data_IF_034206466362
#
_entry.id   IF_034206466362
#
_cell.length_a   1.000
_cell.length_b   1.000
_cell.length_c   1.000
_cell.angle_alpha   90.00
_cell.angle_beta   90.00
_cell.angle_gamma   90.00
#
_symmetry.space_group_name_H-M   'P 1'
#
loop_
_entity.id
_entity.type
_entity.pdbx_description
1 polymer ?
#
# COMPACT_ATOMS: atom_id res chain seq x y z
N UNK A 1 12.48 -20.09 9.55
CA UNK A 1 12.51 -20.02 11.13
C UNK A 1 11.71 -19.26 11.07
N UNK A 2 10.40 -19.42 11.54
CA UNK A 2 9.41 -17.80 12.29
C UNK A 2 9.99 -16.81 13.06
N UNK A 3 10.24 -15.73 12.78
CA UNK A 3 10.33 -14.43 13.25
C UNK A 3 9.46 -14.15 13.87
N UNK A 4 9.00 -14.06 15.34
CA UNK A 4 8.01 -13.92 15.73
C UNK A 4 8.56 -12.44 16.23
N UNK A 5 7.18 -11.59 16.19
CA UNK A 5 7.23 -10.23 17.11
C UNK A 5 6.88 -10.53 18.32
N UNK A 6 7.33 -10.01 19.59
CA UNK A 6 6.30 -10.18 20.84
C UNK A 6 5.72 -8.42 20.74
N UNK A 7 4.66 -8.20 20.88
CA UNK A 7 3.56 -7.56 21.56
C UNK A 7 2.90 -7.54 22.25
N UNK A 8 3.04 -6.71 23.39
CA UNK A 8 2.49 -6.38 24.62
C UNK A 8 1.04 -6.38 24.33
N UNK A 9 0.10 -6.99 25.12
CA UNK A 9 -1.55 -6.64 24.77
C UNK A 9 -1.91 -5.23 25.09
N UNK A 10 -1.27 -4.98 26.60
CA UNK A 10 -1.52 -3.88 27.20
C UNK A 10 -0.56 -3.05 27.00
N UNK A 11 -1.45 -1.66 25.63
CA UNK A 11 -0.94 -0.68 25.30
C UNK A 11 0.31 0.54 26.41
N UNK A 12 -0.40 0.13 27.52
CA UNK A 12 0.67 0.51 28.46
C UNK A 12 1.93 0.23 28.90
N UNK A 13 2.22 -0.89 28.72
CA UNK A 13 3.48 -1.55 28.82
C UNK A 13 4.14 -2.72 27.41
N UNK A 14 3.52 -2.15 26.14
CA UNK A 14 3.72 -1.83 24.65
C UNK A 14 5.20 -1.17 24.47
N UNK A 15 5.72 -1.69 23.69
CA UNK A 15 7.12 -1.60 23.26
C UNK A 15 7.32 -1.17 21.52
N UNK A 16 8.07 -0.17 21.03
CA UNK A 16 8.04 -0.57 19.71
C UNK A 16 8.55 -1.90 19.09
N UNK A 17 8.61 -1.62 17.61
CA UNK A 17 9.98 -3.42 17.69
C UNK A 17 10.82 -3.27 17.37
N UNK A 18 11.14 -4.67 17.81
CA UNK A 18 12.85 -4.42 18.03
C UNK A 18 13.88 -4.06 16.17
N UNK A 19 14.54 -3.43 16.47
CA UNK A 19 15.50 -2.54 15.88
C UNK A 19 15.42 -3.66 14.33
N UNK A 20 15.45 -4.87 14.43
CA UNK A 20 15.72 -5.74 13.08
C UNK A 20 14.99 -5.69 12.26
N UNK A 21 13.47 -4.97 12.88
CA UNK A 21 12.21 -4.94 11.81
C UNK A 21 12.17 -3.86 11.13
N UNK A 22 12.88 -2.68 11.28
CA UNK A 22 13.31 -1.41 10.73
C UNK A 22 14.56 -2.06 9.46
N UNK A 23 15.14 -2.67 9.64
CA UNK A 23 16.72 -2.98 8.90
C UNK A 23 17.11 -3.85 7.90
N UNK A 24 16.28 -5.26 8.23
CA UNK A 24 16.13 -6.71 7.68
C UNK A 24 15.54 -6.21 6.12
N UNK A 25 16.14 -6.72 5.64
CA UNK A 25 15.52 -6.87 3.93
C UNK A 25 14.96 -7.97 3.58
N UNK A 26 14.76 -8.68 4.61
CA UNK A 26 13.72 -10.17 4.13
C UNK A 26 12.22 -9.70 4.78
N UNK A 27 12.04 -9.19 5.58
CA UNK A 27 10.74 -8.28 7.03
C UNK A 27 10.29 -7.57 5.83
N UNK A 28 11.03 -6.50 5.25
CA UNK A 28 10.65 -5.76 4.27
C UNK A 28 9.85 -6.01 3.31
N UNK A 29 10.51 -7.07 2.33
CA UNK A 29 10.23 -7.72 1.43
C UNK A 29 9.02 -8.84 2.08
N UNK A 30 8.86 -9.44 3.12
CA UNK A 30 7.68 -9.88 3.51
C UNK A 30 6.60 -8.88 3.88
N UNK A 31 6.89 -7.47 4.31
CA UNK A 31 5.38 -6.41 4.17
C UNK A 31 5.14 -6.62 3.28
N UNK A 32 5.46 -6.32 2.04
CA UNK A 32 5.21 -6.38 0.61
C UNK A 32 3.97 -7.21 -0.02
N UNK A 33 4.48 -8.45 0.41
CA UNK A 33 3.55 -9.84 -0.03
C UNK A 33 2.47 -9.56 0.86
N UNK A 34 2.56 -9.48 2.31
CA UNK A 34 1.82 -9.97 3.32
C UNK A 34 0.78 -8.81 3.67
N UNK A 35 1.05 -7.68 3.88
CA UNK A 35 0.43 -6.45 4.07
C UNK A 35 0.55 -4.97 2.71
N UNK A 36 0.80 -4.73 1.80
CA UNK A 36 0.60 -3.74 1.05
C UNK A 36 -0.01 -4.50 -0.38
N UNK A 37 0.11 -5.50 -0.42
CA UNK A 37 0.24 -5.97 -2.03
C UNK A 37 -1.79 -6.55 -1.34
N UNK A 38 -1.90 -6.52 -0.57
CA UNK A 38 -3.59 -6.84 0.72
C UNK A 38 -4.50 -6.10 1.12
N UNK A 39 -3.60 -4.87 0.82
CA UNK A 39 -4.63 -4.12 1.93
C UNK A 39 -4.62 -2.65 0.57
N UNK A 40 -5.83 -1.95 1.34
CA UNK A 40 -6.23 -0.62 -0.02
C UNK A 40 -5.40 0.14 0.14
N UNK A 41 -4.91 0.63 -0.82
CA UNK A 41 -3.94 1.71 -1.14
C UNK A 41 -4.60 3.19 -1.18
N UNK A 42 -4.23 4.19 -1.29
CA UNK A 42 -4.98 5.27 -1.41
C UNK A 42 -4.08 5.47 -2.80
N UNK A 43 -4.58 6.10 -3.68
CA UNK A 43 -3.99 6.78 -5.16
C UNK A 43 -4.71 8.24 -5.23
N UNK A 44 -5.14 8.83 -4.56
CA UNK A 44 -5.67 9.90 -5.14
C UNK A 44 -7.34 10.61 -4.57
N UNK A 45 -7.42 11.48 -5.59
CA UNK A 45 -8.96 12.11 -5.47
C UNK A 45 -9.61 11.91 -6.75
N UNK A 46 -11.06 12.05 -6.93
CA UNK A 46 -11.89 12.23 -7.81
C UNK A 46 -11.07 12.94 -9.02
N UNK A 47 -10.62 14.06 -8.94
CA UNK A 47 -10.22 15.06 -9.62
C UNK A 47 -9.20 14.79 -10.37
N UNK A 48 -8.46 13.90 -10.13
CA UNK A 48 -7.54 13.02 -11.09
C UNK A 48 -8.06 12.53 -12.34
N UNK A 49 -9.35 12.24 -12.56
CA UNK A 49 -9.87 12.06 -13.46
C UNK A 49 -11.95 12.45 -13.53
N UNK A 50 -11.65 13.78 -14.33
CA UNK A 50 -12.61 14.99 -13.49
C UNK A 50 -13.78 14.48 -14.65
N UNK A 51 -13.36 14.09 -15.62
CA UNK A 51 -14.75 14.21 -16.88
C UNK A 51 -14.78 12.86 -17.12
N UNK A 52 -16.08 12.62 -18.06
CA UNK A 52 -15.78 11.34 -18.95
C UNK A 52 -15.10 11.09 -19.66
N UNK A 53 -14.39 9.82 -19.91
CA UNK A 53 -13.22 9.84 -20.83
C UNK A 53 -12.00 9.96 -19.92
N UNK A 54 -11.84 10.32 -19.10
CA UNK A 54 -10.60 10.91 -18.64
C UNK A 54 -9.58 9.52 -18.23
N UNK A 55 -8.01 9.92 -18.16
CA UNK A 55 -7.41 8.65 -17.87
C UNK A 55 -6.07 9.31 -17.19
N UNK A 56 -5.68 8.25 -16.05
CA UNK A 56 -4.70 8.66 -15.54
C UNK A 56 -3.59 7.77 -15.10
N UNK A 57 -2.80 7.21 -15.92
CA UNK A 57 -2.00 6.64 -14.96
C UNK A 57 -0.74 6.83 -14.62
N UNK A 58 -0.45 5.58 -13.50
CA UNK A 58 0.10 6.17 -12.33
C UNK A 58 1.39 5.20 -12.00
N UNK A 59 2.04 5.25 -11.00
CA UNK A 59 2.97 3.72 -10.48
C UNK A 59 2.38 4.19 -9.19
N UNK A 60 2.29 2.93 -8.59
CA UNK A 60 1.53 2.67 -7.51
C UNK A 60 2.99 2.40 -6.18
N UNK A 61 2.87 3.11 -5.60
CA UNK A 61 4.65 3.17 -4.58
C UNK A 61 5.52 2.84 -5.29
N UNK A 62 6.05 3.92 -5.87
CA UNK A 62 6.94 3.68 -6.86
C UNK A 62 8.39 2.88 -6.21
N UNK A 63 8.89 2.32 -6.52
CA UNK A 63 10.37 1.45 -5.68
C UNK A 63 10.34 0.76 -4.46
N UNK A 64 8.76 0.28 -4.63
CA UNK A 64 8.23 -0.59 -3.67
C UNK A 64 7.18 -1.66 -4.41
N UNK A 65 6.46 -1.17 -4.82
CA UNK A 65 5.37 -2.09 -5.37
C UNK A 65 5.84 -1.32 -7.02
N UNK A 66 6.24 -0.49 -7.33
CA UNK A 66 6.59 -0.28 -8.61
C UNK A 66 5.39 -0.74 -9.84
N UNK A 67 4.05 -0.87 -9.62
CA UNK A 67 2.87 -1.53 -9.96
C UNK A 67 2.48 -0.31 -11.28
N UNK A 68 2.28 -0.13 -12.28
CA UNK A 68 1.72 0.65 -13.32
C UNK A 68 0.25 0.17 -13.44
N UNK A 69 -0.30 1.35 -12.80
CA UNK A 69 -1.86 1.37 -12.67
C UNK A 69 -2.56 2.32 -14.08
N UNK A 70 -3.78 2.59 -13.93
CA UNK A 70 -4.49 3.52 -14.92
C UNK A 70 -5.76 3.50 -13.59
N UNK A 71 -6.04 5.06 -13.52
CA UNK A 71 -7.82 5.27 -12.93
C UNK A 71 -8.35 6.20 -14.04
N UNK A 72 -8.73 5.25 -14.74
CA UNK A 72 -10.12 5.61 -15.62
C UNK A 72 -11.41 6.40 -15.48
N UNK A 73 -12.19 7.21 -15.75
CA UNK A 73 -13.66 7.58 -15.89
C UNK A 73 -14.43 7.18 -17.03
N UNK A 74 -15.35 6.05 -16.61
CA UNK A 74 -16.28 5.19 -18.15
C UNK A 74 -16.99 6.73 -18.53
N UNK A 75 -17.32 6.49 -19.84
CA UNK A 75 -18.99 7.04 -20.25
C UNK A 75 -20.06 7.48 -19.87
N UNK A 76 -20.29 6.42 -18.54
CA UNK A 76 -21.19 6.27 -17.47
C UNK A 76 -20.68 7.19 -16.76
N UNK A 77 -19.72 7.64 -16.50
CA UNK A 77 -19.25 8.70 -15.56
C UNK A 77 -18.53 7.93 -14.03
N UNK A 78 -18.96 6.16 -13.95
CA UNK A 78 -18.16 5.57 -12.88
C UNK A 78 -16.66 5.39 -13.00
N UNK A 79 -15.62 5.68 -11.99
CA UNK A 79 -14.45 5.48 -11.97
C UNK A 79 -13.74 4.26 -11.74
N UNK A 80 -12.72 3.73 -12.10
CA UNK A 80 -12.27 2.32 -12.84
C UNK A 80 -11.11 3.03 -12.32
N UNK A 81 -10.44 1.48 -11.47
CA UNK A 81 -8.91 0.99 -11.07
C UNK A 81 -8.06 0.00 -11.87
#
# INVERSE_FOLDING_TARGET
>A
MERKFDINSNIAKAETLPARFYRDTDIFEALREKVFYRTWQWVGTTDQVPETGAVYPFTLLPQYLDEPIVLTRDSKGAVHC
#
